data_IF_912026128980
#
_entry.id   IF_912026128980
#
_cell.length_a   1.000
_cell.length_b   1.000
_cell.length_c   1.000
_cell.angle_alpha   90.00
_cell.angle_beta   90.00
_cell.angle_gamma   90.00
#
_symmetry.space_group_name_H-M   'P 1'
#
loop_
_entity.id
_entity.type
_entity.pdbx_description
1 polymer ?
#
# COMPACT_ATOMS: atom_id res chain seq x y z
N UNK A 1 -14.60 -18.87 18.33
CA UNK A 1 -14.72 -17.71 16.52
C UNK A 1 -13.05 -17.22 16.35
N UNK A 2 -11.82 -18.29 16.67
CA UNK A 2 -10.61 -17.72 16.37
C UNK A 2 -10.42 -17.82 14.90
N UNK A 3 -10.08 -16.24 14.68
CA UNK A 3 -9.53 -16.25 13.39
C UNK A 3 -8.07 -16.02 13.41
N UNK A 4 -7.83 -16.89 12.47
CA UNK A 4 -6.47 -17.76 12.33
C UNK A 4 -5.28 -16.65 11.83
N UNK A 5 -3.98 -16.62 12.81
CA UNK A 5 -3.28 -15.80 12.64
C UNK A 5 -2.48 -16.08 11.48
N UNK A 6 -3.36 -15.41 9.95
CA UNK A 6 -2.70 -15.29 8.77
C UNK A 6 -1.30 -14.81 9.07
N UNK A 7 0.08 -15.40 8.69
CA UNK A 7 1.28 -15.16 8.41
C UNK A 7 1.89 -13.76 8.22
N UNK A 8 2.14 -13.12 9.20
CA UNK A 8 2.63 -11.90 9.15
C UNK A 8 3.15 -11.26 8.16
N UNK A 9 3.22 -11.72 6.97
CA UNK A 9 4.06 -11.08 5.73
C UNK A 9 3.42 -9.91 5.13
N UNK A 10 2.91 -9.04 5.89
CA UNK A 10 2.65 -7.25 5.55
C UNK A 10 3.78 -7.05 5.28
N UNK A 11 4.12 -6.09 3.91
CA UNK A 11 4.72 -5.03 3.59
C UNK A 11 4.22 -3.64 4.15
N UNK A 12 5.00 -2.95 4.80
CA UNK A 12 4.38 -1.73 5.26
C UNK A 12 4.46 -0.05 4.35
N UNK A 13 3.35 0.28 4.33
CA UNK A 13 3.05 1.89 3.23
C UNK A 13 4.89 2.42 3.36
N UNK A 14 5.68 1.81 4.51
CA UNK A 14 6.77 2.98 4.42
C UNK A 14 8.23 2.21 3.54
N UNK A 15 7.93 1.33 2.96
CA UNK A 15 8.85 0.50 1.57
C UNK A 15 8.60 1.45 0.59
N UNK A 16 6.89 1.96 0.70
CA UNK A 16 7.13 3.06 -0.87
C UNK A 16 7.85 4.20 -0.61
N UNK A 17 8.74 4.45 0.40
CA UNK A 17 9.36 5.47 0.20
C UNK A 17 10.48 5.44 0.21
N UNK A 18 10.73 4.06 -0.33
CA UNK A 18 12.31 3.31 -1.40
C UNK A 18 11.87 3.65 -2.99
N UNK A 19 10.96 3.49 -3.03
CA UNK A 19 10.14 4.36 -4.55
C UNK A 19 9.62 5.54 -5.06
N UNK A 20 9.88 6.46 -4.20
CA UNK A 20 9.96 7.54 -4.31
C UNK A 20 9.00 8.48 -3.59
N UNK A 21 8.31 7.65 -3.16
CA UNK A 21 6.54 8.31 -2.57
C UNK A 21 7.35 9.12 -1.42
N UNK A 22 6.31 10.50 -1.15
CA UNK A 22 7.38 11.29 0.23
C UNK A 22 6.70 10.79 1.27
N UNK A 23 7.68 10.48 2.38
CA UNK A 23 6.78 10.39 3.76
C UNK A 23 5.71 10.87 4.14
N UNK A 24 5.16 12.23 3.91
CA UNK A 24 3.96 13.02 4.31
C UNK A 24 3.00 12.12 3.69
N UNK A 25 2.72 11.36 2.32
CA UNK A 25 1.45 10.98 1.60
C UNK A 25 1.44 9.73 2.36
N UNK A 26 2.89 9.00 2.67
CA UNK A 26 2.93 7.40 3.65
C UNK A 26 1.62 8.10 5.05
N UNK A 27 2.50 8.86 5.72
CA UNK A 27 1.72 9.42 7.19
C UNK A 27 0.13 9.67 6.51
N UNK A 28 -0.43 10.16 5.19
CA UNK A 28 -1.98 10.36 5.00
C UNK A 28 -2.39 8.81 4.96
N UNK A 29 -1.61 8.06 4.16
CA UNK A 29 -1.93 6.91 4.02
C UNK A 29 -2.42 6.07 5.28
N UNK A 30 -1.43 6.35 6.13
CA UNK A 30 -1.80 5.64 8.01
C UNK A 30 -2.73 6.05 8.60
N UNK A 31 -3.09 7.37 8.49
CA UNK A 31 -3.64 8.03 8.91
C UNK A 31 -5.20 7.95 8.22
N UNK A 32 -5.31 7.48 6.67
CA UNK A 32 -6.59 7.00 6.61
C UNK A 32 -6.86 5.65 6.92
N UNK A 33 -6.03 5.12 7.85
CA UNK A 33 -6.24 3.17 7.82
C UNK A 33 -5.28 2.65 6.45
N UNK A 34 -4.81 2.81 5.72
CA UNK A 34 -3.77 1.82 4.74
C UNK A 34 -2.74 2.06 5.62
N UNK A 35 -2.32 1.26 6.40
CA UNK A 35 -0.88 0.79 6.63
C UNK A 35 -0.27 0.05 6.49
N UNK A 36 -0.47 -0.83 5.35
CA UNK A 36 0.09 -1.50 4.77
C UNK A 36 -0.05 -1.70 3.07
N UNK A 37 0.86 -2.27 2.39
CA UNK A 37 0.84 -2.14 1.18
C UNK A 37 -0.36 -3.24 0.28
N UNK A 38 -0.81 -3.96 0.97
CA UNK A 38 -1.83 -5.01 0.36
C UNK A 38 -3.23 -3.77 0.92
N UNK A 39 -3.56 -3.24 2.05
CA UNK A 39 -4.20 -2.58 2.10
C UNK A 39 -4.44 -1.22 1.28
N UNK A 40 -3.54 -0.58 0.65
CA UNK A 40 -3.38 0.05 -0.61
C UNK A 40 -3.93 -0.46 -1.40
N UNK A 41 -3.32 -1.79 -2.02
CA UNK A 41 -3.71 -2.45 -2.95
C UNK A 41 -4.89 -3.01 -3.25
N UNK A 42 -5.19 -2.91 -1.88
CA UNK A 42 -7.49 -3.48 -2.43
C UNK A 42 -8.03 -1.73 -2.17
N UNK A 43 -7.53 -0.97 -1.57
CA UNK A 43 -7.97 0.15 -1.72
C UNK A 43 -8.51 0.83 -3.01
N UNK A 44 -9.90 1.32 -3.33
CA UNK A 44 -10.06 1.68 -4.55
C UNK A 44 -9.42 2.88 -4.50
N UNK A 45 -9.32 3.32 -5.93
CA UNK A 45 -8.56 5.07 -6.13
C UNK A 45 -9.98 6.15 -5.45
N UNK A 46 -10.79 6.03 -5.35
CA UNK A 46 -11.66 6.87 -4.35
C UNK A 46 -11.68 6.65 -2.92
N UNK A 47 -11.11 5.99 -2.42
CA UNK A 47 -10.58 5.72 -0.88
C UNK A 47 -9.24 6.78 -0.90
N UNK A 48 -8.50 6.50 -1.67
CA UNK A 48 -7.27 7.02 -1.41
C UNK A 48 -7.02 8.49 -1.51
N UNK A 49 -8.16 8.91 -3.12
CA UNK A 49 -8.56 10.53 -3.29
C UNK A 49 -9.16 11.30 -2.02
N UNK A 50 -9.95 10.38 -1.47
CA UNK A 50 -10.19 10.76 -0.24
C UNK A 50 -9.77 10.97 1.22
N UNK A 51 -8.54 10.90 1.11
CA UNK A 51 -7.20 11.71 1.67
C UNK A 51 -7.10 12.89 1.51
N UNK A 52 -6.88 13.72 2.46
CA UNK A 52 -6.88 15.26 2.24
C UNK A 52 -5.40 15.74 2.01
N UNK A 53 -5.39 15.86 0.61
CA UNK A 53 -3.78 16.02 0.12
C UNK A 53 -3.16 15.65 -0.65
N UNK A 54 -3.66 13.89 -0.85
CA UNK A 54 -3.54 13.09 -2.17
C UNK A 54 -4.49 13.26 -3.21
N UNK A 55 -3.61 13.72 -4.19
CA UNK A 55 -4.36 13.89 -5.54
C UNK A 55 -4.36 11.98 -6.48
N UNK A 56 -5.06 12.13 -7.26
CA UNK A 56 -5.08 11.34 -8.39
C UNK A 56 -3.29 10.64 -8.90
N UNK A 57 -2.62 11.62 -9.44
CA UNK A 57 -1.74 11.21 -9.86
C UNK A 57 -0.57 10.57 -8.95
N UNK A 58 -0.75 11.76 -6.90
CA UNK A 58 -0.44 10.57 -6.30
C UNK A 58 -0.92 9.03 -5.87
N UNK A 59 -2.32 9.06 -6.04
CA UNK A 59 -2.92 7.65 -5.75
C UNK A 59 -1.73 6.55 -6.90
N UNK A 60 -2.44 7.21 -8.58
CA UNK A 60 -1.14 6.34 -9.13
C UNK A 60 0.00 5.79 -8.91
N UNK A 61 0.82 6.57 -8.72
CA UNK A 61 1.96 6.66 -8.00
C UNK A 61 2.24 5.50 -7.02
N UNK A 62 1.40 5.91 -6.00
CA UNK A 62 0.96 5.25 -4.78
C UNK A 62 1.10 3.26 -5.14
N UNK A 63 0.01 3.66 -6.09
CA UNK A 63 -0.34 2.07 -6.70
C UNK A 63 0.30 0.89 -7.59
N UNK A 64 1.19 1.78 -8.43
CA UNK A 64 2.23 1.28 -8.95
C UNK A 64 3.26 1.23 -8.20
N UNK A 65 4.07 1.68 -6.96
CA UNK A 65 5.10 1.07 -6.50
C UNK A 65 4.52 0.02 -5.21
N UNK A 66 3.21 0.34 -4.98
CA UNK A 66 2.57 -0.79 -4.13
C UNK A 66 2.28 -1.91 -4.83
N UNK A 67 2.13 -2.05 -6.34
CA UNK A 67 2.05 -3.06 -7.02
C UNK A 67 3.54 -3.98 -7.00
N UNK A 68 4.57 -2.65 -7.69
CA UNK A 68 5.95 -3.18 -7.29
C UNK A 68 6.75 -3.89 -5.77
N UNK A 69 6.21 -3.54 -5.03
CA UNK A 69 6.06 -4.23 -3.69
C UNK A 69 5.72 -5.55 -3.25
N UNK A 70 4.42 -5.23 -3.65
CA UNK A 70 3.64 -6.98 -3.87
C UNK A 70 4.13 -8.12 -4.59
N UNK A 71 5.02 -7.91 -5.72
CA UNK A 71 5.33 -8.43 -6.28
C UNK A 71 4.55 -8.98 -7.66
N UNK A 72 4.65 -9.72 -8.44
CA UNK A 72 4.15 -10.90 -8.80
C UNK A 72 4.41 -12.32 -7.88
N UNK A 73 3.28 -12.94 -7.47
CA UNK A 73 3.21 -13.99 -6.84
C UNK A 73 3.76 -15.08 -7.08
N UNK A 74 4.47 -15.19 -8.39
CA UNK A 74 4.94 -16.51 -8.55
C UNK A 74 6.84 -16.79 -8.43
N UNK A 75 6.94 -17.13 -7.61
CA UNK A 75 7.71 -17.82 -7.13
C UNK A 75 7.65 -19.24 -7.66
N UNK A 76 8.44 -19.32 -8.67
CA UNK A 76 8.29 -20.85 -9.64
C UNK A 76 9.00 -21.47 -8.45
N UNK A 77 8.18 -22.98 -8.85
CA UNK A 77 8.90 -24.17 -7.90
C UNK A 77 10.14 -24.27 -8.93
N UNK A 78 11.70 -24.81 -8.64
CA UNK A 78 12.32 -25.53 -8.44
C UNK A 78 11.84 -27.28 -8.62
#
# INVERSE_FOLDING_TARGET
MTEAPESRFYTDVDALQELGISAQDIKKLKDGGFATIKAVLTASRKQLTSLKGISEIKVEKIKDSASKLSGPSFKTGK
#
